data_IF_589564647625
#
_entry.id   IF_589564647625
#
_cell.length_a   1.000
_cell.length_b   1.000
_cell.length_c   1.000
_cell.angle_alpha   90.00
_cell.angle_beta   90.00
_cell.angle_gamma   90.00
#
_symmetry.space_group_name_H-M   'P 1'
#
loop_
_entity.id
_entity.type
_entity.pdbx_description
1 polymer ?
#
# COMPACT_ATOMS: atom_id res chain seq x y z
N UNK A 1 -1.35 -55.73 -8.98
CA UNK A 1 -0.33 -55.03 -8.81
C UNK A 1 -1.41 -53.86 -9.75
N UNK A 2 -2.51 -52.82 -8.79
CA UNK A 2 -2.24 -51.84 -7.71
C UNK A 2 -2.13 -50.27 -8.72
N UNK A 3 -3.62 -49.99 -9.08
CA UNK A 3 -3.47 -49.08 -9.51
C UNK A 3 -3.47 -48.01 -7.91
N UNK A 4 -2.47 -47.02 -7.97
CA UNK A 4 -2.30 -46.03 -7.44
C UNK A 4 -3.35 -44.83 -7.11
N UNK A 5 -4.54 -45.12 -6.22
CA UNK A 5 -5.35 -43.99 -5.95
C UNK A 5 -4.58 -42.75 -5.78
N UNK A 6 -4.41 -41.95 -6.51
CA UNK A 6 -4.15 -40.23 -5.94
C UNK A 6 -5.30 -39.80 -5.01
N UNK A 7 -4.42 -39.42 -3.65
CA UNK A 7 -5.35 -39.08 -2.94
C UNK A 7 -6.48 -37.65 -3.20
N UNK A 8 -7.51 -37.86 -2.36
CA UNK A 8 -8.74 -37.13 -2.17
C UNK A 8 -8.36 -36.08 -1.64
N UNK A 9 -8.16 -34.92 -1.83
CA UNK A 9 -8.02 -33.98 -0.72
C UNK A 9 -9.25 -33.28 0.29
N UNK A 10 -9.43 -33.49 1.21
CA UNK A 10 -10.30 -32.55 2.52
C UNK A 10 -11.53 -32.90 1.91
N UNK A 11 -12.68 -33.54 2.59
CA UNK A 11 -13.48 -33.78 2.51
C UNK A 11 -14.19 -32.72 3.83
N UNK A 12 -13.78 -31.27 3.92
CA UNK A 12 -14.53 -30.47 4.72
C UNK A 12 -16.04 -30.31 4.23
N UNK A 13 -17.25 -29.76 4.95
CA UNK A 13 -18.68 -29.82 4.84
C UNK A 13 -18.77 -28.48 3.78
N UNK A 14 -19.18 -28.79 2.61
CA UNK A 14 -19.36 -27.65 1.02
C UNK A 14 -20.64 -26.86 1.85
N UNK A 15 -20.07 -25.68 2.67
CA UNK A 15 -21.17 -24.88 3.05
C UNK A 15 -21.97 -23.66 1.90
N UNK A 16 -23.02 -23.55 1.92
CA UNK A 16 -23.60 -22.96 0.91
C UNK A 16 -23.99 -21.59 1.95
N UNK A 17 -23.49 -19.87 1.24
CA UNK A 17 -23.57 -19.25 1.62
C UNK A 17 -24.18 -18.06 0.83
N UNK A 18 -25.86 -17.58 0.73
CA UNK A 18 -26.71 -17.40 0.22
C UNK A 18 -25.89 -15.59 0.30
N UNK A 19 -26.24 -15.38 -0.71
CA UNK A 19 -26.04 -13.73 -0.61
C UNK A 19 -26.97 -13.04 -1.87
N UNK A 20 -28.18 -11.98 -0.49
CA UNK A 20 -28.72 -11.39 -1.42
C UNK A 20 -28.51 -9.97 -1.54
N UNK A 21 -29.43 -9.15 -2.38
CA UNK A 21 -29.42 -7.13 -2.53
C UNK A 21 -30.76 -6.77 -2.80
N UNK A 22 -31.28 -6.75 -1.74
CA UNK A 22 -32.47 -6.31 -1.34
C UNK A 22 -32.71 -4.49 -1.56
N UNK A 23 -33.66 -4.08 -2.20
CA UNK A 23 -33.92 -2.95 -2.62
C UNK A 23 -35.03 -2.18 -1.67
N UNK A 24 -35.26 -1.03 -1.24
CA UNK A 24 -36.40 -0.51 -0.16
C UNK A 24 -37.45 -0.54 -0.73
N UNK A 25 -37.85 -0.54 -1.71
CA UNK A 25 -38.96 -0.78 -2.38
C UNK A 25 -39.19 -2.33 -3.12
N UNK A 26 -40.34 -2.68 -2.31
CA UNK A 26 -41.50 -3.94 -2.65
C UNK A 26 -41.15 -5.03 -2.17
N UNK A 27 -41.69 -5.82 -1.96
CA UNK A 27 -42.41 -7.42 -2.11
C UNK A 27 -41.81 -8.47 -2.81
N UNK A 28 -40.90 -8.06 -3.63
CA UNK A 28 -39.93 -8.88 -4.55
C UNK A 28 -38.48 -9.37 -3.69
N UNK A 29 -38.45 -8.96 -2.12
CA UNK A 29 -37.60 -9.22 -1.65
C UNK A 29 -37.42 -10.65 -0.91
N UNK A 30 -38.88 -11.18 -0.85
CA UNK A 30 -38.87 -12.66 0.02
C UNK A 30 -38.42 -13.48 -1.23
N UNK A 31 -38.69 -13.13 -2.13
CA UNK A 31 -38.56 -14.19 -3.72
C UNK A 31 -37.51 -14.52 -3.78
N UNK A 32 -36.45 -13.39 -3.81
CA UNK A 32 -35.16 -14.04 -3.32
C UNK A 32 -34.43 -14.46 -2.10
N UNK A 33 -35.12 -14.40 -1.22
CA UNK A 33 -35.14 -15.27 -0.23
C UNK A 33 -35.28 -16.34 0.03
N UNK A 34 -36.16 -17.01 -0.74
CA UNK A 34 -36.95 -18.15 -0.40
C UNK A 34 -36.22 -19.36 -1.85
N UNK A 35 -35.89 -18.47 -2.25
CA UNK A 35 -34.94 -19.17 -3.74
C UNK A 35 -33.64 -19.40 -2.97
N UNK A 36 -32.88 -18.66 -2.01
CA UNK A 36 -31.48 -18.86 -1.76
C UNK A 36 -32.06 -20.11 -0.48
N UNK A 37 -33.02 -20.40 0.00
CA UNK A 37 -33.22 -21.38 0.58
C UNK A 37 -33.55 -22.40 0.38
N UNK A 38 -34.19 -22.23 -0.74
CA UNK A 38 -34.89 -23.60 -1.29
C UNK A 38 -33.75 -24.07 -2.11
N UNK A 39 -32.70 -23.36 -2.07
CA UNK A 39 -31.32 -23.91 -3.10
C UNK A 39 -30.35 -24.31 -1.67
N UNK A 40 -30.41 -24.29 -0.66
CA UNK A 40 -29.82 -25.18 0.79
C UNK A 40 -28.99 -24.11 1.48
N UNK A 41 -29.00 -23.03 0.89
CA UNK A 41 -27.95 -21.64 1.27
C UNK A 41 -28.04 -21.85 3.15
N UNK A 42 -27.50 -22.45 3.99
CA UNK A 42 -27.06 -22.55 5.66
C UNK A 42 -27.24 -20.86 6.32
N UNK A 43 -26.75 -20.10 5.36
CA UNK A 43 -26.47 -18.60 5.71
C UNK A 43 -26.63 -17.29 4.85
N UNK A 44 -28.13 -16.72 5.03
CA UNK A 44 -27.96 -15.53 4.05
C UNK A 44 -27.69 -14.33 4.59
N UNK A 45 -26.62 -13.50 3.85
CA UNK A 45 -26.34 -12.46 3.82
C UNK A 45 -27.27 -11.06 3.01
N UNK A 46 -28.04 -10.36 3.68
CA UNK A 46 -28.69 -9.41 3.23
C UNK A 46 -28.35 -8.37 3.25
N UNK A 47 -27.31 -7.25 2.14
CA UNK A 47 -27.11 -6.61 1.91
C UNK A 47 -28.38 -5.12 1.34
N UNK A 48 -28.92 -4.23 2.15
CA UNK A 48 -30.21 -3.48 1.35
C UNK A 48 -29.02 -2.37 1.04
N UNK A 49 -30.29 -1.61 -0.15
CA UNK A 49 -29.75 -0.88 -1.22
C UNK A 49 -30.40 1.03 -0.13
N UNK A 50 -29.74 1.38 0.60
CA UNK A 50 -29.82 2.45 1.31
C UNK A 50 -29.28 3.83 -0.21
N UNK A 51 -30.18 4.29 -0.86
CA UNK A 51 -29.95 5.09 -1.57
C UNK A 51 -28.87 5.97 -2.01
N UNK A 52 -28.07 6.33 -3.20
CA UNK A 52 -26.96 6.40 -3.22
C UNK A 52 -25.44 5.83 -3.23
N UNK A 53 -25.67 5.09 -2.19
CA UNK A 53 -24.68 4.32 -1.71
C UNK A 53 -24.10 3.37 -2.64
N UNK A 54 -22.55 3.71 -3.06
CA UNK A 54 -21.99 2.64 -3.34
C UNK A 54 -21.06 0.93 -2.48
N UNK A 55 -20.75 2.14 -1.13
CA UNK A 55 -20.21 0.88 -0.17
C UNK A 55 -21.19 -0.59 0.10
N UNK A 56 -20.17 -1.22 -0.04
CA UNK A 56 -21.42 -2.85 0.15
C UNK A 56 -20.35 -3.38 0.98
N UNK A 57 -20.66 -3.09 2.68
CA UNK A 57 -20.08 -3.38 3.91
C UNK A 57 -20.97 -4.95 3.73
N UNK A 58 -21.81 -5.93 3.78
CA UNK A 58 -22.13 -7.12 4.25
C UNK A 58 -21.68 -7.64 3.27
N UNK A 59 -21.29 -7.32 1.83
CA UNK A 59 -20.66 -8.32 0.65
C UNK A 59 -19.20 -8.16 1.02
N UNK A 60 -18.44 -6.94 1.62
CA UNK A 60 -16.75 -7.34 1.98
C UNK A 60 -17.19 -8.21 3.24
N UNK A 61 -18.20 -7.95 4.18
CA UNK A 61 -17.73 -8.77 5.21
C UNK A 61 -18.02 -10.26 4.94
N UNK A 62 -18.92 -10.34 3.86
CA UNK A 62 -19.19 -11.99 3.75
C UNK A 62 -17.65 -12.83 3.09
N UNK A 63 -17.07 -11.73 1.60
CA UNK A 63 -16.26 -11.73 1.67
C UNK A 63 -14.66 -12.16 2.25
N UNK A 64 -14.79 -11.74 3.61
CA UNK A 64 -13.76 -11.91 4.52
C UNK A 64 -14.05 -13.05 5.46
N UNK A 65 -15.33 -13.43 5.35
CA UNK A 65 -15.82 -14.84 6.05
C UNK A 65 -15.84 -16.36 5.32
N UNK A 66 -15.75 -15.82 4.29
CA UNK A 66 -15.58 -16.99 3.36
C UNK A 66 -14.12 -18.10 3.01
N UNK A 67 -14.22 -19.35 3.58
CA UNK A 67 -13.15 -20.15 3.83
C UNK A 67 -13.02 -21.56 2.17
N UNK A 68 -11.97 -22.02 1.98
CA UNK A 68 -11.60 -23.04 1.41
C UNK A 68 -12.66 -23.86 1.18
N UNK A 69 -13.46 -24.34 0.29
CA UNK A 69 -14.34 -25.48 -0.10
C UNK A 69 -16.20 -24.87 0.07
N UNK A 70 -15.94 -23.41 0.64
CA UNK A 70 -17.60 -22.77 0.77
C UNK A 70 -17.94 -22.58 -0.61
N UNK A 71 -18.84 -22.40 -1.02
CA UNK A 71 -19.78 -22.06 -1.87
C UNK A 71 -20.88 -20.87 -2.12
N UNK A 72 -20.39 -19.75 -2.86
CA UNK A 72 -21.18 -18.29 -2.52
C UNK A 72 -22.06 -18.58 -3.48
N UNK A 73 -23.51 -18.41 -3.55
CA UNK A 73 -24.36 -18.46 -3.79
C UNK A 73 -25.79 -17.83 -3.63
N UNK A 74 -25.99 -16.99 -5.21
CA UNK A 74 -26.99 -15.64 -5.49
C UNK A 74 -27.76 -16.33 -6.58
N UNK A 75 -29.05 -15.65 -6.22
CA UNK A 75 -29.63 -15.64 -7.59
C UNK A 75 -29.75 -15.57 -8.79
N UNK A 76 -28.98 -14.16 -8.83
CA UNK A 76 -28.41 -13.85 -10.60
C UNK A 76 -27.17 -12.88 -10.37
N UNK A 77 -26.39 -12.75 -11.35
CA UNK A 77 -25.61 -12.04 -11.39
C UNK A 77 -25.50 -10.68 -11.40
N UNK A 78 -26.66 -9.76 -11.44
CA UNK A 78 -26.85 -8.51 -11.61
C UNK A 78 -26.83 -8.37 -10.00
N UNK A 79 -27.33 -8.95 -9.10
CA UNK A 79 -27.30 -8.73 -7.69
C UNK A 79 -26.02 -8.83 -6.62
N UNK A 80 -25.01 -9.67 -7.88
CA UNK A 80 -23.45 -9.44 -7.03
C UNK A 80 -22.68 -8.32 -7.42
N UNK A 81 -23.00 -7.75 -8.91
CA UNK A 81 -22.15 -7.09 -9.83
C UNK A 81 -22.65 -5.88 -10.66
N UNK A 82 -21.98 -4.74 -10.56
CA UNK A 82 -23.11 -3.98 -11.43
C UNK A 82 -22.46 -3.79 -13.11
N UNK A 83 -20.94 -4.84 -13.44
CA UNK A 83 -20.30 -4.49 -14.35
C UNK A 83 -19.95 -6.32 -14.58
N UNK A 84 -19.46 -6.82 -15.65
CA UNK A 84 -19.28 -8.23 -16.22
C UNK A 84 -17.58 -8.45 -15.41
N UNK A 85 -16.80 -7.12 -15.68
CA UNK A 85 -15.67 -6.67 -15.40
C UNK A 85 -15.47 -7.03 -13.70
N UNK A 86 -16.22 -6.24 -13.02
CA UNK A 86 -16.46 -6.51 -11.33
C UNK A 86 -16.64 -7.73 -11.03
N UNK A 87 -17.76 -8.54 -11.58
CA UNK A 87 -18.24 -10.02 -11.56
C UNK A 87 -17.19 -11.05 -12.21
N UNK A 88 -16.49 -10.92 -12.91
CA UNK A 88 -15.34 -11.95 -13.21
C UNK A 88 -14.13 -11.29 -12.12
N UNK A 89 -13.81 -10.43 -11.50
CA UNK A 89 -12.70 -9.92 -10.68
C UNK A 89 -12.95 -10.84 -9.35
N UNK A 90 -14.49 -11.11 -8.77
CA UNK A 90 -14.80 -11.55 -7.33
C UNK A 90 -14.87 -12.67 -7.44
N UNK A 91 -15.13 -13.44 -8.86
CA UNK A 91 -15.01 -14.83 -9.17
C UNK A 91 -13.74 -15.25 -9.14
N UNK A 92 -13.04 -14.68 -9.55
CA UNK A 92 -11.29 -15.07 -9.68
C UNK A 92 -10.73 -14.67 -8.03
N UNK A 93 -10.92 -13.93 -7.43
CA UNK A 93 -10.75 -13.52 -6.42
C UNK A 93 -11.18 -14.94 -5.40
N UNK A 94 -12.54 -15.38 -5.64
CA UNK A 94 -12.88 -16.44 -4.69
C UNK A 94 -12.18 -18.04 -5.24
N UNK A 95 -12.07 -18.20 -6.42
CA UNK A 95 -11.31 -19.46 -7.02
C UNK A 95 -10.14 -19.50 -6.22
N UNK A 96 -9.43 -18.25 -6.36
CA UNK A 96 -7.87 -18.48 -5.76
C UNK A 96 -7.82 -18.30 -4.33
N UNK A 97 -9.10 -18.73 -3.77
CA UNK A 97 -9.13 -18.63 -2.38
C UNK A 97 -9.34 -19.92 -2.21
N UNK A 98 -9.52 -20.71 -2.98
CA UNK A 98 -10.30 -22.11 -3.34
C UNK A 98 -11.73 -22.10 -3.10
N UNK A 99 -12.44 -21.28 -3.26
CA UNK A 99 -14.34 -20.47 -2.93
C UNK A 99 -14.80 -20.98 -4.08
N UNK A 100 -16.32 -21.47 -3.96
CA UNK A 100 -16.98 -21.79 -5.43
C UNK A 100 -17.77 -20.68 -5.88
N UNK A 101 -18.41 -20.54 -6.53
CA UNK A 101 -19.22 -19.35 -6.59
C UNK A 101 -20.45 -20.24 -7.81
N UNK A 102 -21.87 -19.83 -7.37
CA UNK A 102 -22.98 -20.57 -8.10
C UNK A 102 -23.92 -19.48 -8.38
N UNK A 103 -24.93 -19.02 -9.17
CA UNK A 103 -25.56 -18.55 -9.71
C UNK A 103 -26.99 -19.74 -9.47
N UNK A 104 -27.96 -19.45 -9.55
CA UNK A 104 -28.99 -19.98 -9.04
C UNK A 104 -30.09 -19.81 -10.89
N UNK A 105 -30.52 -19.07 -10.92
CA UNK A 105 -30.75 -18.63 -12.64
C UNK A 105 -30.00 -18.69 -13.69
N UNK A 106 -28.47 -18.53 -13.59
CA UNK A 106 -27.49 -18.38 -14.45
C UNK A 106 -26.57 -19.62 -14.86
N UNK A 107 -26.41 -19.88 -15.94
CA UNK A 107 -25.38 -21.29 -15.84
C UNK A 107 -24.11 -21.16 -15.27
N UNK A 108 -24.37 -20.42 -14.57
CA UNK A 108 -22.25 -20.32 -14.11
C UNK A 108 -22.89 -20.69 -12.48
N UNK A 109 -22.11 -22.04 -12.18
CA UNK A 109 -21.63 -22.79 -11.52
C UNK A 109 -19.59 -23.23 -11.50
N UNK A 110 -19.05 -22.72 -10.71
CA UNK A 110 -17.27 -22.79 -11.10
C UNK A 110 -17.13 -24.36 -10.23
N UNK A 111 -17.94 -24.96 -9.21
CA UNK A 111 -17.73 -26.20 -9.34
C UNK A 111 -17.93 -27.23 -10.36
N UNK A 112 -18.33 -26.99 -11.21
CA UNK A 112 -18.47 -27.84 -12.35
C UNK A 112 -18.31 -27.33 -13.98
N UNK A 113 -17.57 -28.16 -14.53
CA UNK A 113 -17.06 -28.01 -16.15
C UNK A 113 -17.74 -27.43 -16.80
N UNK A 114 -18.89 -27.17 -16.61
CA UNK A 114 -20.34 -26.72 -17.66
C UNK A 114 -20.16 -25.36 -17.63
N UNK A 115 -19.94 -24.92 -15.95
CA UNK A 115 -19.98 -23.70 -15.35
C UNK A 115 -18.88 -23.07 -15.56
N UNK A 116 -17.48 -23.58 -15.59
CA UNK A 116 -16.27 -22.90 -15.27
C UNK A 116 -16.34 -22.93 -17.30
N UNK A 117 -16.81 -23.39 -18.34
CA UNK A 117 -16.86 -23.02 -19.18
C UNK A 117 -17.91 -22.10 -19.29
N UNK A 118 -19.03 -21.87 -19.21
CA UNK A 118 -19.89 -20.58 -19.14
C UNK A 118 -18.94 -19.33 -18.81
N UNK A 119 -18.37 -19.61 -17.62
CA UNK A 119 -17.32 -18.35 -17.31
C UNK A 119 -16.66 -17.69 -18.22
N UNK A 120 -15.67 -18.89 -18.91
CA UNK A 120 -14.88 -18.89 -19.84
C UNK A 120 -15.19 -18.19 -20.62
N UNK A 121 -16.58 -18.48 -21.50
CA UNK A 121 -16.80 -17.87 -22.38
C UNK A 121 -17.63 -16.09 -22.17
N UNK A 122 -17.82 -15.79 -20.78
CA UNK A 122 -18.11 -14.95 -20.35
C UNK A 122 -17.07 -13.93 -20.65
N UNK A 123 -16.18 -14.54 -19.93
CA UNK A 123 -14.89 -13.66 -19.95
C UNK A 123 -14.33 -13.25 -21.25
N UNK A 124 -14.38 -14.13 -22.32
CA UNK A 124 -13.99 -13.83 -23.90
C UNK A 124 -14.63 -12.81 -24.13
N UNK A 125 -16.31 -13.02 -24.14
CA UNK A 125 -17.27 -11.97 -24.90
C UNK A 125 -16.55 -10.83 -23.96
N UNK A 126 -16.34 -10.50 -22.80
CA UNK A 126 -15.99 -9.13 -21.94
C UNK A 126 -15.04 -8.66 -22.08
N UNK A 127 -13.66 -9.77 -23.03
CA UNK A 127 -12.57 -9.10 -23.67
C UNK A 127 -12.95 -8.54 -25.20
N UNK A 128 -13.43 -9.58 -25.83
CA UNK A 128 -14.29 -8.88 -27.11
C UNK A 128 -14.92 -7.35 -27.46
N UNK A 129 -15.89 -7.38 -26.12
CA UNK A 129 -16.91 -6.21 -26.18
C UNK A 129 -15.37 -4.50 -25.52
N UNK A 130 -14.46 -5.02 -24.57
CA UNK A 130 -13.58 -4.09 -24.41
C UNK A 130 -12.43 -3.64 -25.70
N UNK A 131 -12.43 -4.42 -26.29
CA UNK A 131 -11.60 -4.29 -27.67
C UNK A 131 -12.58 -3.63 -28.89
N UNK A 132 -13.74 -4.03 -28.92
CA UNK A 132 -14.49 -3.23 -29.59
C UNK A 132 -14.80 -1.78 -29.79
N UNK A 133 -14.68 -2.06 -28.15
CA UNK A 133 -14.67 -0.27 -27.32
C UNK A 133 -13.66 0.44 -27.91
N UNK A 134 -12.82 0.10 -27.73
CA UNK A 134 -11.37 0.89 -27.59
C UNK A 134 -10.81 0.90 -29.50
N UNK A 135 -11.38 0.47 -29.78
CA UNK A 135 -11.31 0.55 -31.81
C UNK A 135 -12.03 1.15 -32.21
N UNK A 136 -13.36 1.15 -31.66
CA UNK A 136 -14.34 2.69 -31.74
C UNK A 136 -14.04 4.00 -31.22
N UNK A 137 -13.51 3.58 -30.14
CA UNK A 137 -12.96 4.89 -29.20
C UNK A 137 -11.59 5.34 -30.39
N UNK A 138 -10.53 4.79 -30.90
CA UNK A 138 -9.89 4.88 -31.66
C UNK A 138 -10.33 5.61 -33.25
N UNK A 139 -11.25 4.96 -33.12
CA UNK A 139 -11.87 5.37 -34.87
C UNK A 139 -12.63 6.76 -34.57
N UNK A 140 -13.27 7.56 -33.52
CA UNK A 140 -13.80 8.01 -33.22
C UNK A 140 -12.75 8.96 -32.51
N UNK A 141 -11.43 9.25 -32.22
CA UNK A 141 -10.62 10.00 -31.84
C UNK A 141 -9.79 10.44 -33.53
N UNK A 142 -9.70 9.60 -34.29
CA UNK A 142 -9.32 9.60 -35.53
C UNK A 142 -10.02 10.38 -36.60
N UNK A 143 -11.68 10.28 -36.45
CA UNK A 143 -12.38 10.98 -37.71
C UNK A 143 -12.28 12.45 -36.41
N UNK A 144 -12.68 12.63 -35.42
CA UNK A 144 -12.43 14.02 -34.72
C UNK A 144 -10.99 14.63 -34.93
N UNK A 145 -10.02 14.22 -35.09
CA UNK A 145 -8.60 14.39 -35.54
C UNK A 145 -8.56 15.11 -36.87
N UNK A 146 -9.01 14.60 -37.98
CA UNK A 146 -9.53 14.78 -39.39
C UNK A 146 -10.20 15.75 -39.22
N UNK A 147 -11.28 15.92 -38.63
CA UNK A 147 -12.18 16.90 -38.22
C UNK A 147 -11.13 18.49 -37.75
N UNK A 148 -9.92 18.14 -37.42
CA UNK A 148 -9.08 19.59 -36.70
C UNK A 148 -9.11 19.25 -35.32
N UNK A 149 -10.29 18.35 -34.59
CA UNK A 149 -10.70 18.17 -33.54
C UNK A 149 -9.37 17.52 -32.59
N UNK A 150 -8.23 18.49 -31.32
CA UNK A 150 -7.63 18.01 -30.97
C UNK A 150 -7.87 17.24 -29.26
N UNK A 151 -7.74 15.95 -29.31
CA UNK A 151 -7.45 15.39 -28.26
C UNK A 151 -6.99 15.90 -26.93
N UNK A 152 -7.57 15.85 -25.50
CA UNK A 152 -6.72 16.82 -24.52
C UNK A 152 -7.35 18.07 -23.92
N UNK A 153 -6.82 18.65 -22.99
CA UNK A 153 -7.57 20.15 -22.94
C UNK A 153 -6.84 21.39 -23.27
N UNK A 154 -7.52 22.07 -24.09
CA UNK A 154 -6.90 22.94 -24.79
C UNK A 154 -6.00 23.88 -23.83
N UNK A 155 -6.53 24.56 -22.94
CA UNK A 155 -5.81 25.20 -22.27
C UNK A 155 -4.42 25.13 -21.91
N UNK A 156 -4.17 23.20 -21.63
CA UNK A 156 -2.83 22.67 -21.80
C UNK A 156 -1.87 22.98 -22.56
N UNK A 157 -2.57 22.42 -23.90
CA UNK A 157 -1.90 22.87 -25.21
C UNK A 157 -1.52 23.98 -25.29
N UNK A 158 -2.30 24.78 -25.15
CA UNK A 158 -1.72 26.25 -25.77
C UNK A 158 -1.29 27.04 -24.46
N UNK A 159 -0.62 26.08 -23.41
CA UNK A 159 -0.01 26.64 -22.14
C UNK A 159 -0.25 27.69 -21.70
N UNK A 160 -1.36 27.69 -21.53
CA UNK A 160 -2.65 29.08 -21.00
C UNK A 160 -2.39 29.16 -19.42
N UNK A 161 -1.44 30.23 -18.45
CA UNK A 161 -1.39 29.69 -17.46
C UNK A 161 -2.39 29.62 -16.50
N UNK A 162 -3.48 29.75 -16.77
CA UNK A 162 -4.91 29.93 -15.87
C UNK A 162 -4.78 28.12 -16.14
N UNK A 163 -4.68 27.08 -17.09
CA UNK A 163 -5.26 25.79 -17.40
C UNK A 163 -4.10 25.53 -16.71
N UNK A 164 -2.71 25.73 -16.78
CA UNK A 164 -1.58 25.37 -15.64
C UNK A 164 -2.03 25.28 -14.12
N UNK A 165 -2.22 26.43 -13.67
CA UNK A 165 -2.43 26.69 -12.70
C UNK A 165 -4.04 25.89 -12.17
N UNK A 166 -4.45 25.74 -12.43
CA UNK A 166 -5.42 25.06 -12.12
C UNK A 166 -4.94 23.49 -11.86
N UNK A 167 -4.54 22.89 -12.97
CA UNK A 167 -3.97 21.60 -12.80
C UNK A 167 -3.31 21.08 -11.89
N UNK A 168 -1.87 22.62 -11.55
CA UNK A 168 -1.34 22.34 -10.26
C UNK A 168 -1.76 22.26 -9.66
N UNK A 169 -2.96 23.60 -8.82
CA UNK A 169 -3.56 23.49 -7.80
C UNK A 169 -4.56 22.34 -7.27
N UNK A 170 -5.01 21.39 -8.32
CA UNK A 170 -5.82 20.62 -8.22
C UNK A 170 -4.90 19.40 -7.38
N UNK A 171 -3.93 19.30 -8.41
CA UNK A 171 -2.73 17.90 -7.83
C UNK A 171 -2.20 18.20 -6.64
N UNK A 172 -1.81 19.72 -6.31
CA UNK A 172 -1.56 20.05 -4.87
C UNK A 172 -2.30 19.45 -3.89
N UNK A 173 -4.08 20.24 -3.92
CA UNK A 173 -4.92 19.43 -3.00
C UNK A 173 -4.88 18.21 -3.43
N UNK A 174 -4.89 16.99 -4.40
CA UNK A 174 -4.92 15.64 -3.96
C UNK A 174 -3.65 15.01 -3.34
N UNK A 175 -2.33 15.79 -3.43
CA UNK A 175 -1.18 15.56 -2.55
C UNK A 175 -1.42 15.50 -0.87
N UNK A 176 -2.25 17.13 -0.98
CA UNK A 176 -2.19 17.23 0.43
C UNK A 176 -2.97 16.29 1.21
N UNK A 177 -4.22 15.62 0.18
CA UNK A 177 -5.30 15.10 0.78
C UNK A 177 -4.69 13.67 1.81
N UNK A 178 -3.31 12.94 1.14
CA UNK A 178 -3.00 12.17 1.08
C UNK A 178 -2.06 12.09 2.00
N UNK A 179 -1.22 13.33 2.39
CA UNK A 179 -0.66 13.55 3.08
C UNK A 179 -1.44 13.49 4.36
N UNK A 180 -2.63 14.44 4.76
CA UNK A 180 -3.48 14.81 5.65
C UNK A 180 -4.11 13.22 6.16
N UNK A 181 -4.24 12.05 5.43
CA UNK A 181 -4.94 10.72 5.67
C UNK A 181 -3.47 9.79 5.98
N UNK A 182 -2.25 10.52 5.42
CA UNK A 182 -1.10 9.29 6.32
C UNK A 182 -0.63 10.03 7.27
N UNK A 183 -0.90 11.18 7.25
CA UNK A 183 -0.08 12.09 8.61
C UNK A 183 -0.14 11.27 10.13
N UNK A 184 -1.29 10.60 10.86
CA UNK A 184 -1.18 9.96 11.81
C UNK A 184 -0.02 8.86 11.80
N UNK A 185 0.86 8.22 10.95
CA UNK A 185 1.17 7.31 11.11
C UNK A 185 2.93 7.96 10.81
N UNK A 186 3.07 8.94 10.95
CA UNK A 186 4.90 9.45 10.08
C UNK A 186 4.87 10.71 11.17
N UNK A 187 4.11 11.44 11.27
CA UNK A 187 3.99 12.88 11.49
C UNK A 187 4.39 12.81 13.60
N UNK A 188 4.16 11.81 14.08
CA UNK A 188 4.26 11.76 15.53
C UNK A 188 5.82 11.60 16.09
N UNK A 189 6.38 11.04 14.93
CA UNK A 189 7.75 10.18 15.09
C UNK A 189 8.38 11.41 14.50
N UNK A 190 7.70 12.22 13.61
CA UNK A 190 8.74 13.37 13.21
C UNK A 190 8.89 14.49 14.04
N UNK A 191 7.55 14.86 14.43
CA UNK A 191 7.65 16.05 15.94
C UNK A 191 7.90 15.42 17.25
N UNK A 192 8.77 14.21 17.61
CA UNK A 192 9.54 13.45 18.83
C UNK A 192 10.86 13.67 18.24
N UNK A 193 11.41 13.57 16.80
CA UNK A 193 13.15 13.54 16.66
C UNK A 193 13.51 14.48 16.03
N UNK A 194 12.33 16.07 15.31
CA UNK A 194 12.63 17.01 14.82
C UNK A 194 12.41 18.08 16.24
N UNK A 195 13.56 19.02 16.63
CA UNK A 195 14.67 19.47 15.74
C UNK A 195 15.91 18.67 15.83
N UNK A 196 16.33 18.04 17.05
CA UNK A 196 17.11 17.61 17.60
C UNK A 196 17.96 16.69 16.85
N UNK A 197 16.98 15.72 15.98
CA UNK A 197 18.03 14.78 14.74
C UNK A 197 17.77 15.05 13.30
N UNK A 198 19.15 14.75 12.24
CA UNK A 198 19.13 15.03 11.48
C UNK A 198 17.66 14.05 10.47
N UNK A 199 17.68 14.83 9.38
CA UNK A 199 16.38 14.49 8.21
C UNK A 199 16.66 13.13 8.14
N UNK A 200 18.24 12.48 7.99
CA UNK A 200 18.63 11.46 7.37
C UNK A 200 18.03 10.38 8.75
N UNK A 201 18.35 10.51 9.56
CA UNK A 201 18.10 10.12 11.33
C UNK A 201 16.36 9.47 11.48
N UNK A 202 15.47 10.87 10.92
CA UNK A 202 14.30 10.92 10.80
C UNK A 202 13.84 9.75 10.20
N UNK A 203 14.14 9.69 8.57
CA UNK A 203 13.89 8.87 7.59
C UNK A 203 14.34 7.53 8.15
N UNK A 204 15.23 7.07 8.67
CA UNK A 204 15.96 5.81 8.51
C UNK A 204 14.76 5.00 9.53
N UNK A 205 14.58 5.65 11.32
CA UNK A 205 13.65 5.36 11.80
C UNK A 205 12.08 5.07 11.11
N UNK A 206 11.39 6.02 10.39
CA UNK A 206 10.26 6.00 10.16
C UNK A 206 10.70 4.46 8.60
N UNK A 207 11.71 4.70 8.14
CA UNK A 207 11.33 3.16 7.32
C UNK A 207 11.96 2.12 7.60
N UNK A 208 12.50 1.82 9.08
CA UNK A 208 12.50 1.25 9.54
C UNK A 208 11.22 0.60 10.44
N UNK A 209 10.28 1.62 10.62
CA UNK A 209 8.77 1.23 10.81
C UNK A 209 7.65 0.77 9.57
N UNK A 210 8.15 0.61 8.78
CA UNK A 210 7.63 -0.23 7.48
C UNK A 210 7.36 0.87 6.42
N UNK A 211 7.63 2.15 6.73
CA UNK A 211 7.86 3.26 5.22
C UNK A 211 8.47 3.46 4.38
N UNK A 212 8.20 4.44 3.63
CA UNK A 212 9.27 4.41 2.49
C UNK A 212 9.16 6.24 2.55
N UNK A 213 9.91 6.74 2.96
CA UNK A 213 10.50 8.18 2.77
C UNK A 213 12.06 8.39 2.36
N UNK A 214 12.11 9.23 1.17
CA UNK A 214 13.32 9.94 0.90
C UNK A 214 13.23 11.12 1.77
N UNK A 215 14.50 11.46 2.30
CA UNK A 215 14.85 12.86 3.36
C UNK A 215 14.20 14.20 2.42
N UNK A 216 14.15 14.05 1.06
CA UNK A 216 13.58 15.21 -0.24
C UNK A 216 11.84 14.88 0.38
N UNK A 217 11.39 14.38 0.10
CA UNK A 217 9.58 14.08 -0.10
C UNK A 217 9.34 14.23 1.41
N UNK A 218 10.17 13.61 2.71
CA UNK A 218 9.86 13.71 3.99
C UNK A 218 9.81 15.44 3.87
N UNK A 219 10.91 16.14 4.02
CA UNK A 219 10.92 17.63 3.93
C UNK A 219 10.23 18.37 3.20
N UNK A 220 9.88 17.80 2.19
CA UNK A 220 8.62 18.44 1.56
C UNK A 220 7.42 18.25 1.89
N UNK A 221 6.87 17.15 2.22
CA UNK A 221 5.62 17.07 3.10
C UNK A 221 5.51 17.71 4.48
N UNK A 222 6.92 17.59 5.12
CA UNK A 222 6.72 18.49 6.42
C UNK A 222 6.22 20.37 6.03
N UNK A 223 7.18 20.59 5.31
CA UNK A 223 7.07 21.94 4.65
C UNK A 223 5.63 22.31 4.05
N UNK A 224 4.84 21.65 3.54
CA UNK A 224 4.17 22.03 2.93
C UNK A 224 2.33 21.62 4.20
N UNK A 225 3.02 20.65 5.11
CA UNK A 225 2.33 20.46 6.24
C UNK A 225 2.06 22.38 7.37
N UNK A 226 3.45 22.83 7.51
CA UNK A 226 3.90 23.94 8.16
C UNK A 226 3.23 25.15 7.41
N UNK A 227 2.99 24.94 6.27
CA UNK A 227 2.65 26.10 4.90
C UNK A 227 0.60 26.00 5.46
N UNK A 228 0.50 24.98 5.54
CA UNK A 228 -0.98 24.63 5.85
C UNK A 228 -1.41 25.33 7.09
N UNK A 229 -0.23 25.25 8.16
CA UNK A 229 -0.83 25.15 9.73
C UNK A 229 -1.33 24.23 10.39
N UNK A 230 -0.79 22.60 9.77
CA UNK A 230 -1.11 21.42 10.23
C UNK A 230 0.16 20.94 11.19
N UNK A 231 1.36 21.44 11.21
CA UNK A 231 2.81 21.17 11.82
C UNK A 231 3.01 22.28 12.27
N UNK A 232 4.13 22.44 13.39
CA UNK A 232 4.94 23.34 13.60
C UNK A 232 5.87 23.56 12.67
N UNK A 233 6.64 25.16 12.71
CA UNK A 233 7.58 25.52 11.80
C UNK A 233 8.95 25.29 12.47
N UNK A 234 8.73 25.06 13.91
CA UNK A 234 9.97 24.28 14.65
C UNK A 234 10.83 23.41 13.81
N UNK A 235 9.54 22.29 13.51
CA UNK A 235 10.22 21.17 12.37
C UNK A 235 10.92 21.29 11.40
N UNK A 236 11.21 22.37 10.86
CA UNK A 236 11.89 22.86 9.76
C UNK A 236 13.58 23.45 10.24
N UNK A 237 13.38 24.00 11.51
CA UNK A 237 14.68 24.09 11.92
C UNK A 237 16.04 23.70 11.92
N UNK A 238 16.64 24.58 11.57
CA UNK A 238 18.21 23.31 11.29
C UNK A 238 18.75 22.68 12.52
N UNK A 239 18.99 21.37 12.33
CA UNK A 239 19.47 20.68 13.81
C UNK A 239 20.72 21.12 14.06
N UNK A 240 20.99 21.36 15.09
CA UNK A 240 22.10 21.32 15.87
C UNK A 240 23.06 20.56 14.89
N UNK A 241 24.13 21.17 15.11
CA UNK A 241 25.32 19.79 14.21
C UNK A 241 25.91 18.84 15.53
N UNK A 242 25.22 18.18 15.43
CA UNK A 242 25.83 17.02 16.20
C UNK A 242 27.52 16.46 15.46
N UNK A 243 28.44 17.20 16.04
CA UNK A 243 29.78 16.84 15.68
C UNK A 243 29.99 15.12 15.67
N UNK A 244 30.03 14.06 14.46
CA UNK A 244 30.28 12.91 14.45
C UNK A 244 30.97 12.70 14.96
N UNK A 245 31.90 13.53 16.26
CA UNK A 245 33.15 13.02 16.83
C UNK A 245 32.72 12.49 18.10
N UNK A 246 31.52 12.84 18.58
CA UNK A 246 30.84 12.53 19.92
C UNK A 246 30.75 10.85 20.47
N UNK A 247 30.37 10.15 18.92
CA UNK A 247 29.98 8.42 19.56
C UNK A 247 31.61 7.99 19.53
N UNK A 248 32.32 8.39 18.08
CA UNK A 248 33.74 7.69 18.09
C UNK A 248 34.66 8.59 18.82
N UNK A 249 34.63 9.65 19.63
CA UNK A 249 35.50 10.12 20.32
C UNK A 249 35.34 9.32 21.69
N UNK A 250 33.77 9.30 22.49
CA UNK A 250 33.55 8.27 23.63
C UNK A 250 34.29 6.65 23.36
N UNK A 251 33.82 6.48 22.28
CA UNK A 251 34.47 5.13 22.05
C UNK A 251 35.61 4.43 21.84
N UNK A 252 36.38 5.22 21.64
CA UNK A 252 37.68 5.86 21.65
C UNK A 252 38.40 5.93 23.28
N UNK A 253 37.40 7.30 23.55
CA UNK A 253 37.89 7.40 24.98
C UNK A 253 37.62 5.96 25.60
N UNK A 254 36.71 5.46 25.91
CA UNK A 254 36.24 4.33 26.30
C UNK A 254 37.74 3.23 26.32
N UNK A 255 37.82 3.17 25.27
CA UNK A 255 38.82 1.70 24.75
C UNK A 255 40.06 2.13 25.65
N UNK A 256 40.71 3.57 25.54
CA UNK A 256 42.01 4.19 26.21
C UNK A 256 41.54 4.47 27.38
N UNK A 257 40.92 4.04 28.23
CA UNK A 257 40.77 4.41 29.57
C UNK A 257 40.64 2.60 29.89
N UNK A 258 39.82 1.77 29.32
CA UNK A 258 40.04 0.04 29.54
C UNK A 258 41.22 -0.65 29.43
N UNK A 259 42.22 -0.08 28.64
CA UNK A 259 43.58 -0.29 28.76
C UNK A 259 44.08 0.59 28.25
N UNK A 260 44.89 1.52 29.18
CA UNK A 260 45.74 3.04 29.19
C UNK A 260 47.30 2.49 28.12
N UNK A 261 47.87 1.26 28.32
CA UNK A 261 49.07 0.99 27.58
C UNK A 261 48.91 0.36 25.96
N UNK A 262 47.55 0.83 25.44
CA UNK A 262 47.32 0.64 24.17
C UNK A 262 47.78 1.55 22.80
N UNK A 263 49.17 1.07 22.15
CA UNK A 263 49.43 2.16 21.13
C UNK A 263 47.99 2.93 20.11
N UNK A 264 48.21 3.73 19.94
CA UNK A 264 47.44 4.61 18.96
C UNK A 264 46.80 3.70 17.75
N UNK A 265 47.95 2.48 17.35
CA UNK A 265 47.72 2.09 16.17
C UNK A 265 46.73 0.65 16.53
N UNK A 266 46.83 -0.01 17.98
CA UNK A 266 45.57 -0.55 18.32
C UNK A 266 44.91 -0.48 18.53
N UNK A 267 44.78 0.93 19.03
CA UNK A 267 43.08 1.24 19.25
C UNK A 267 42.54 1.51 17.94
N UNK A 268 43.31 1.96 16.93
CA UNK A 268 42.74 1.79 15.67
C UNK A 268 42.24 0.64 14.85
N UNK A 269 43.00 -0.13 15.12
CA UNK A 269 43.25 -1.52 15.00
C UNK A 269 42.10 -2.14 15.40
N UNK A 270 41.53 -2.01 16.73
CA UNK A 270 40.12 -2.45 17.45
C UNK A 270 38.78 -1.83 16.90
N UNK A 271 38.89 -0.21 16.33
CA UNK A 271 38.05 0.51 15.58
C UNK A 271 37.56 -0.48 14.50
N UNK A 272 38.43 -0.73 13.78
CA UNK A 272 38.27 -1.67 12.11
C UNK A 272 37.71 -3.03 12.88
N UNK A 273 37.90 -3.32 13.69
CA UNK A 273 37.70 -5.18 14.07
C UNK A 273 36.43 -4.55 14.12
N UNK A 274 35.89 -3.83 15.30
CA UNK A 274 34.04 -3.40 15.75
C UNK A 274 33.42 -2.56 14.60
N UNK A 275 33.97 -2.70 13.31
CA UNK A 275 33.61 -1.80 12.14
C UNK A 275 33.08 -0.70 11.65
N UNK A 276 33.55 -0.12 13.09
CA UNK A 276 33.65 1.48 13.21
C UNK A 276 34.27 2.35 12.09
N UNK A 277 33.72 3.28 11.14
CA UNK A 277 34.67 3.91 10.19
C UNK A 277 35.00 5.58 10.48
N UNK A 278 35.84 6.02 10.32
CA UNK A 278 36.56 6.87 10.45
C UNK A 278 35.68 7.88 9.95
N UNK A 279 35.37 9.03 10.65
CA UNK A 279 34.68 10.40 10.61
C UNK A 279 34.51 10.82 8.69
N UNK A 280 35.42 11.05 8.23
CA UNK A 280 35.83 11.15 7.41
C UNK A 280 35.92 10.11 5.81
N UNK A 281 35.21 9.29 5.94
CA UNK A 281 35.14 8.13 5.18
C UNK A 281 36.22 7.32 4.55
N UNK A 282 37.27 7.62 5.66
CA UNK A 282 38.42 6.31 4.94
C UNK A 282 37.52 4.93 5.31
N UNK A 283 38.76 4.05 4.71
CA UNK A 283 38.46 2.34 4.94
C UNK A 283 38.71 1.74 5.31
N UNK A 284 40.01 2.33 6.58
CA UNK A 284 41.10 2.13 7.41
C UNK A 284 41.30 3.47 8.38
N UNK A 285 41.32 3.03 9.90
CA UNK A 285 41.53 4.03 10.79
C UNK A 285 43.22 4.65 10.62
N UNK A 286 43.04 5.60 10.70
CA UNK A 286 44.83 6.35 10.66
C UNK A 286 44.93 6.93 12.43
N UNK A 287 46.18 6.41 12.51
CA UNK A 287 46.50 6.67 13.95
C UNK A 287 46.69 8.37 14.17
N UNK A 288 46.98 9.11 13.32
CA UNK A 288 46.42 10.27 13.12
C UNK A 288 45.13 10.62 13.97
N UNK A 289 44.41 10.00 13.10
CA UNK A 289 43.03 10.46 13.42
C UNK A 289 42.14 9.66 15.09
N UNK A 290 43.02 8.97 15.41
CA UNK A 290 42.59 8.34 16.75
C UNK A 290 43.33 8.96 17.67
N UNK A 291 44.48 9.84 17.83
CA UNK A 291 45.24 10.55 18.75
C UNK A 291 44.35 12.03 18.39
N UNK A 292 43.84 12.48 17.13
CA UNK A 292 43.17 13.69 16.94
C UNK A 292 41.71 13.51 18.06
N UNK A 293 40.63 12.42 18.09
CA UNK A 293 39.57 12.10 19.00
C UNK A 293 40.09 11.81 20.66
N UNK A 294 41.23 11.74 20.89
CA UNK A 294 42.00 11.40 21.70
C UNK A 294 42.09 12.68 22.83
N UNK A 295 42.90 13.36 21.74
CA UNK A 295 43.34 14.74 22.57
C UNK A 295 42.09 15.40 22.83
N UNK A 296 41.10 15.52 21.75
CA UNK A 296 39.42 16.15 21.88
C UNK A 296 38.93 15.90 23.28
N UNK A 297 39.35 14.04 23.21
CA UNK A 297 38.74 13.59 24.98
C UNK A 297 39.11 14.02 26.22
N UNK A 298 40.57 14.27 25.71
CA UNK A 298 41.83 15.03 27.19
C UNK A 298 40.91 16.47 27.17
N UNK A 299 40.66 17.01 26.41
CA UNK A 299 40.05 18.45 26.47
C UNK A 299 38.68 18.39 26.76
N UNK A 300 37.66 17.76 26.64
CA UNK A 300 36.58 17.40 27.64
C UNK A 300 36.37 17.03 28.82
N UNK A 301 37.47 16.60 29.58
CA UNK A 301 37.57 16.23 30.97
C UNK A 301 37.25 13.91 30.69
N UNK A 302 36.92 13.51 29.59
CA UNK A 302 36.59 12.19 29.59
C UNK A 302 37.72 11.40 29.42
N UNK A 303 38.81 11.38 29.67
CA UNK A 303 40.40 10.82 29.59
C UNK A 303 41.01 11.71 30.91
N UNK A 304 41.58 11.21 32.10
CA UNK A 304 42.16 11.67 32.78
C UNK A 304 43.79 11.39 32.37
N UNK A 305 44.81 12.29 32.70
CA UNK A 305 46.29 12.22 32.21
C UNK A 305 46.93 10.85 33.22
#
# INVERSE_FOLDING_TARGET
MEKQQAANPSSAPKRLIGYARLSTADHVDDAQMDELRAAGCERIFQEHESGASRTRPVLTRLLGELATGDVLVVVRLDRLAQSVSHLLHLIKGLLERGVYFRSICDPIDTSTSEGMFSLQVLEAVAQLERALNAERTKAGIEQAKARGRMPGNPGLRERRPEAIMAVSKAREKLYLNELISSAQTWLPTVRQLRPAHSWDNVVSVLNRQGHDWTVERLRRAVRRMVREKLAEPELLTRSPRRAPEDHLMKLVAAIAIADPGLSLRDIAGQLDQMGERPAHGGRKWQPSSVRHLLDQAHRLGLVRH
#
